data_IF_653820839466
#
_entry.id   IF_653820839466
#
_cell.length_a   1.000
_cell.length_b   1.000
_cell.length_c   1.000
_cell.angle_alpha   90.00
_cell.angle_beta   90.00
_cell.angle_gamma   90.00
#
_symmetry.space_group_name_H-M   'P 1'
#
loop_
_entity.id
_entity.type
_entity.pdbx_description
1 polymer ?
#
# COMPACT_ATOMS: atom_id res chain seq x y z
N UNK A 1 1.71 -12.28 -41.23
CA UNK A 1 1.53 -12.71 -39.54
C UNK A 1 2.45 -11.51 -39.01
N UNK A 2 1.92 -10.71 -38.75
CA UNK A 2 2.76 -9.73 -37.98
C UNK A 2 2.24 -10.00 -36.38
N UNK A 3 3.68 -10.65 -35.86
CA UNK A 3 4.46 -10.34 -34.86
C UNK A 3 5.09 -9.09 -34.50
N UNK A 4 4.34 -8.16 -34.15
CA UNK A 4 5.02 -6.50 -33.85
C UNK A 4 3.52 -6.08 -32.75
N UNK A 5 4.08 -5.75 -31.74
CA UNK A 5 4.15 -4.93 -30.05
C UNK A 5 3.80 -6.01 -28.77
N UNK A 6 3.07 -7.01 -28.75
CA UNK A 6 3.22 -7.79 -27.29
C UNK A 6 4.60 -7.86 -26.43
N UNK A 7 5.59 -7.37 -26.49
CA UNK A 7 6.76 -7.18 -26.02
C UNK A 7 6.98 -6.01 -25.57
N UNK A 8 7.00 -5.34 -25.80
CA UNK A 8 7.35 -3.59 -24.99
C UNK A 8 5.95 -3.06 -24.13
N UNK A 9 5.18 -3.72 -23.86
CA UNK A 9 4.38 -3.34 -22.36
C UNK A 9 5.07 -4.06 -20.92
N UNK A 10 6.38 -5.12 -21.19
CA UNK A 10 7.01 -5.74 -20.34
C UNK A 10 6.96 -5.52 -18.87
N UNK A 11 6.89 -3.27 -18.65
CA UNK A 11 6.83 -2.54 -17.45
C UNK A 11 6.25 -1.54 -17.04
N UNK A 12 4.85 -2.10 -17.10
CA UNK A 12 4.39 -1.20 -16.27
C UNK A 12 3.97 -2.35 -14.86
N UNK A 13 4.38 -1.43 -14.10
CA UNK A 13 4.83 -1.52 -12.52
C UNK A 13 3.56 -1.78 -11.81
N UNK A 14 3.08 -3.13 -11.24
CA UNK A 14 1.70 -3.28 -10.85
C UNK A 14 2.03 -2.74 -9.36
N UNK A 15 0.73 -2.36 -9.07
CA UNK A 15 0.73 -1.73 -7.58
C UNK A 15 -0.30 -2.62 -7.17
N UNK A 16 -0.43 -2.89 -5.86
CA UNK A 16 -1.82 -3.61 -5.43
C UNK A 16 -2.63 -2.10 -4.54
N UNK A 17 -3.58 -1.71 -4.85
CA UNK A 17 -4.50 -0.47 -3.91
C UNK A 17 -5.54 -1.53 -3.10
N UNK A 18 -5.64 -0.61 -1.72
CA UNK A 18 -7.11 -0.91 -0.91
C UNK A 18 -7.60 0.56 -0.75
N UNK A 19 -9.15 0.57 -1.17
CA UNK A 19 -9.48 1.52 -0.44
C UNK A 19 -10.57 0.93 0.59
N UNK A 20 -10.57 1.34 2.02
CA UNK A 20 -11.31 0.86 3.10
C UNK A 20 -11.76 2.03 3.88
N UNK A 21 -12.90 1.80 4.76
CA UNK A 21 -13.44 2.87 5.84
C UNK A 21 -13.52 1.72 7.12
N UNK A 22 -11.91 2.03 7.99
CA UNK A 22 -11.55 0.93 8.59
C UNK A 22 -12.30 1.33 9.82
N UNK A 23 -12.72 0.26 10.76
CA UNK A 23 -13.62 -0.20 12.28
C UNK A 23 -12.91 1.28 12.79
N UNK A 24 -11.60 1.29 12.86
CA UNK A 24 -10.95 2.28 14.26
C UNK A 24 -11.24 3.74 13.83
N UNK A 25 -11.10 3.97 12.26
CA UNK A 25 -11.48 5.10 11.91
C UNK A 25 -12.85 6.09 12.18
N UNK A 26 -14.17 4.73 12.81
CA UNK A 26 -15.34 5.21 12.45
C UNK A 26 -15.92 4.62 13.54
N UNK A 27 -15.63 4.34 14.61
CA UNK A 27 -15.85 3.63 16.10
C UNK A 27 -17.24 4.55 16.57
N UNK A 28 -17.41 5.79 16.27
CA UNK A 28 -18.16 7.11 16.61
C UNK A 28 -19.69 6.57 15.74
N UNK A 29 -19.40 6.01 14.65
CA UNK A 29 -20.68 5.53 13.64
C UNK A 29 -21.71 4.29 14.38
N UNK A 30 -22.87 4.58 14.77
CA UNK A 30 -23.85 3.15 15.04
C UNK A 30 -23.92 2.25 14.10
N UNK A 31 -23.48 1.02 13.97
CA UNK A 31 -23.56 -0.38 13.71
C UNK A 31 -23.02 -0.24 12.50
N UNK A 32 -21.74 0.16 12.22
CA UNK A 32 -20.83 0.44 11.64
C UNK A 32 -20.00 -0.69 10.61
N UNK A 33 -20.29 -0.78 9.75
CA UNK A 33 -19.11 -2.32 8.51
C UNK A 33 -18.31 -1.44 7.83
N UNK A 34 -17.39 -2.20 7.72
CA UNK A 34 -15.70 -1.62 7.45
C UNK A 34 -16.85 -2.08 5.80
N UNK A 35 -15.67 -1.13 5.01
CA UNK A 35 -16.15 -1.55 3.52
C UNK A 35 -14.45 -1.16 2.88
N UNK A 36 -14.27 -2.11 2.12
CA UNK A 36 -13.36 -2.61 1.40
C UNK A 36 -13.18 -2.60 0.03
N UNK A 37 -12.43 -2.47 -0.95
CA UNK A 37 -12.14 -2.27 -2.32
C UNK A 37 -10.74 -2.73 -2.64
N UNK A 38 -10.41 -3.68 -2.90
CA UNK A 38 -8.62 -4.03 -3.15
C UNK A 38 -9.01 -4.94 -4.46
N UNK A 39 -7.94 -4.20 -5.30
CA UNK A 39 -7.58 -4.28 -6.75
C UNK A 39 -6.10 -4.26 -7.21
N UNK A 40 -5.92 -5.04 -8.20
CA UNK A 40 -4.42 -4.71 -8.63
C UNK A 40 -4.58 -3.40 -9.91
N UNK A 41 -3.64 -2.27 -10.27
CA UNK A 41 -3.41 -1.48 -11.25
C UNK A 41 -2.02 -1.09 -11.79
N UNK A 42 -2.20 -0.39 -12.68
CA UNK A 42 -0.90 0.07 -13.35
C UNK A 42 -0.92 1.55 -13.92
N UNK A 43 -2.01 2.21 -12.89
CA UNK A 43 -2.11 3.21 -12.67
C UNK A 43 -1.45 4.35 -11.77
N UNK A 44 -1.48 5.31 -12.35
CA UNK A 44 -1.03 6.55 -11.10
C UNK A 44 -1.65 6.68 -10.00
N UNK A 45 -1.14 7.43 -9.01
CA UNK A 45 -1.80 7.96 -7.82
C UNK A 45 -3.28 8.51 -8.46
N UNK A 46 -3.17 10.32 -8.60
CA UNK A 46 -3.63 10.59 -9.54
C UNK A 46 -4.91 10.37 -10.21
N UNK A 47 -4.43 9.29 -11.29
CA UNK A 47 -5.82 8.70 -11.41
C UNK A 47 -6.79 8.02 -10.53
N UNK A 48 -6.18 7.24 -9.65
CA UNK A 48 -6.76 6.75 -8.76
C UNK A 48 -7.80 7.61 -7.71
N UNK A 49 -7.57 9.06 -7.34
CA UNK A 49 -8.16 9.79 -6.89
C UNK A 49 -9.82 9.56 -7.21
N UNK A 50 -9.88 9.98 -8.46
CA UNK A 50 -11.36 10.10 -8.56
C UNK A 50 -12.11 8.63 -8.42
N UNK A 51 -11.57 7.62 -8.43
CA UNK A 51 -11.94 6.32 -8.42
C UNK A 51 -12.48 6.50 -6.64
N UNK A 52 -11.49 6.74 -5.72
CA UNK A 52 -11.18 7.39 -4.50
C UNK A 52 -12.45 7.83 -3.71
N UNK A 53 -12.72 9.27 -4.60
CA UNK A 53 -13.40 10.04 -4.12
C UNK A 53 -15.28 9.15 -4.30
N UNK A 54 -15.22 8.53 -5.38
CA UNK A 54 -16.07 7.27 -5.67
C UNK A 54 -17.11 6.72 -4.39
N UNK A 55 -15.38 5.78 -4.04
CA UNK A 55 -15.52 5.27 -3.08
C UNK A 55 -16.05 5.97 -1.23
N UNK A 56 -15.78 6.75 -1.44
CA UNK A 56 -16.20 7.72 -0.45
C UNK A 56 -17.42 8.68 -0.43
N UNK A 57 -17.86 8.82 -1.52
CA UNK A 57 -19.35 8.99 -2.00
C UNK A 57 -20.42 7.97 -1.75
N UNK A 58 -20.33 6.48 -1.93
CA UNK A 58 -20.64 5.77 -1.49
C UNK A 58 -21.17 5.52 -0.25
N UNK A 59 -20.08 5.93 1.12
CA UNK A 59 -19.82 6.32 2.26
C UNK A 59 -21.13 6.27 3.11
N UNK A 60 -21.17 6.93 4.71
CA UNK A 60 -22.37 7.01 5.33
C UNK A 60 -22.09 8.64 5.55
N UNK A 61 -22.94 9.32 6.17
CA UNK A 61 -22.50 10.64 6.47
C UNK A 61 -21.49 10.19 7.74
N UNK A 62 -20.07 11.19 7.93
CA UNK A 62 -19.07 11.31 8.82
C UNK A 62 -18.34 9.84 8.69
N UNK A 63 -18.27 9.05 7.60
CA UNK A 63 -17.70 8.19 7.47
C UNK A 63 -15.86 8.81 6.89
N UNK A 64 -15.39 7.76 7.48
CA UNK A 64 -13.99 7.91 6.61
C UNK A 64 -13.53 6.61 6.16
N UNK A 65 -12.83 7.38 5.43
CA UNK A 65 -12.24 6.39 4.21
C UNK A 65 -10.62 6.50 3.94
N UNK A 66 -9.80 5.58 3.56
CA UNK A 66 -8.55 5.37 3.39
C UNK A 66 -8.13 5.19 2.25
N UNK A 67 -7.21 5.80 1.66
CA UNK A 67 -6.71 4.71 0.10
C UNK A 67 -4.92 4.34 0.39
N UNK A 68 -4.71 3.12 -0.10
CA UNK A 68 -3.56 2.56 0.62
C UNK A 68 -2.94 2.07 -0.97
N UNK A 69 -1.90 2.57 -1.17
CA UNK A 69 -1.07 1.46 -2.27
C UNK A 69 -0.09 0.62 -1.92
N UNK A 70 0.19 -0.45 -2.22
CA UNK A 70 1.71 -1.39 -2.14
C UNK A 70 2.68 -0.13 -2.25
N UNK A 71 3.63 -0.76 -0.75
CA UNK A 71 5.22 0.15 -1.37
C UNK A 71 5.74 -0.56 -2.22
N UNK A 72 5.98 -1.52 -2.35
CA UNK A 72 6.62 -2.30 -3.03
C UNK A 72 5.28 -2.38 -4.70
N UNK A 73 6.29 -2.81 -5.66
CA UNK A 73 5.95 -3.28 -7.04
C UNK A 73 5.40 -4.92 -7.20
N UNK A 74 4.40 -4.91 -8.08
CA UNK A 74 4.79 -6.80 -8.20
C UNK A 74 4.96 -6.77 -9.46
N UNK A 75 5.40 -8.01 -9.48
CA UNK A 75 5.84 -8.67 -10.91
C UNK A 75 4.84 -9.35 -11.54
N UNK A 76 4.45 -8.79 -12.70
CA UNK A 76 3.61 -9.13 -13.29
C UNK A 76 3.54 -10.89 -13.76
N UNK A 77 4.75 -11.07 -13.82
CA UNK A 77 4.88 -12.59 -14.46
C UNK A 77 4.98 -13.55 -13.40
N UNK A 78 5.34 -13.35 -12.32
CA UNK A 78 4.96 -13.94 -11.16
C UNK A 78 3.70 -14.15 -10.51
N UNK A 79 3.08 -12.72 -10.37
CA UNK A 79 1.40 -12.68 -9.75
C UNK A 79 0.70 -13.35 -10.77
N UNK A 80 1.04 -13.47 -12.24
CA UNK A 80 -0.11 -14.29 -13.41
C UNK A 80 0.24 -15.66 -13.06
N UNK A 81 1.35 -16.75 -12.60
CA UNK A 81 1.56 -17.40 -12.33
C UNK A 81 1.08 -18.03 -11.48
N UNK A 82 1.05 -17.41 -10.49
CA UNK A 82 0.87 -17.40 -8.37
C UNK A 82 -0.98 -17.39 -8.96
N UNK A 83 -1.81 -16.33 -9.29
CA UNK A 83 -3.19 -16.35 -9.98
C UNK A 83 -3.77 -17.83 -10.51
N UNK A 84 -2.87 -18.03 -11.15
CA UNK A 84 -3.47 -19.63 -12.38
C UNK A 84 -3.16 -20.72 -11.12
N UNK A 85 -2.17 -20.63 -10.26
CA UNK A 85 -2.41 -22.01 -9.65
C UNK A 85 -2.60 -21.96 -8.53
N UNK A 86 -3.32 -20.68 -8.13
CA UNK A 86 -4.63 -20.68 -6.90
C UNK A 86 -5.89 -20.84 -8.12
N UNK A 87 -5.78 -20.48 -8.77
CA UNK A 87 -7.60 -20.69 -9.64
C UNK A 87 -7.21 -22.32 -9.37
N UNK A 88 -6.80 -23.09 -9.76
CA UNK A 88 -6.26 -24.17 -10.24
C UNK A 88 -6.55 -25.50 -9.03
N UNK A 89 -6.02 -24.28 -7.95
CA UNK A 89 -6.74 -25.22 -6.75
C UNK A 89 -8.08 -24.87 -5.15
N UNK A 90 -8.77 -23.50 -6.06
CA UNK A 90 -9.53 -23.37 -5.30
C UNK A 90 -10.53 -23.09 -6.17
N UNK A 91 -11.82 -23.43 -6.11
CA UNK A 91 -12.99 -22.66 -6.64
C UNK A 91 -13.60 -21.55 -5.64
N UNK A 92 -13.67 -20.41 -6.93
CA UNK A 92 -13.86 -18.63 -6.58
C UNK A 92 -14.89 -18.39 -7.06
N UNK A 93 -15.66 -17.83 -6.36
CA UNK A 93 -16.65 -16.61 -6.67
C UNK A 93 -16.28 -16.08 -8.08
N UNK A 94 -16.09 -16.00 -9.66
CA UNK A 94 -15.41 -15.13 -10.19
C UNK A 94 -15.97 -13.71 -9.74
N UNK A 95 -17.07 -12.90 -9.32
CA UNK A 95 -17.40 -11.61 -9.10
C UNK A 95 -16.18 -11.14 -8.01
N UNK A 96 -15.58 -12.08 -7.02
CA UNK A 96 -13.99 -11.44 -6.32
C UNK A 96 -13.15 -11.37 -6.42
N UNK A 97 -13.20 -11.55 -8.29
CA UNK A 97 -11.88 -11.78 -8.88
C UNK A 97 -10.83 -10.67 -8.58
N UNK A 98 -11.02 -9.40 -8.74
CA UNK A 98 -10.88 -8.63 -8.47
C UNK A 98 -9.62 -8.18 -7.13
N UNK A 99 -10.49 -8.67 -6.05
CA UNK A 99 -10.09 -8.65 -4.74
C UNK A 99 -9.58 -10.27 -4.27
N UNK A 100 -9.58 -11.28 -5.36
CA UNK A 100 -8.64 -12.78 -5.07
C UNK A 100 -6.84 -12.07 -5.76
N UNK A 101 -7.19 -11.46 -6.91
CA UNK A 101 -6.07 -11.23 -7.69
C UNK A 101 -5.10 -10.22 -6.71
N UNK A 102 -5.69 -8.98 -6.32
CA UNK A 102 -5.17 -8.33 -5.28
C UNK A 102 -4.58 -9.11 -4.38
N UNK A 103 -5.10 -9.71 -3.35
CA UNK A 103 -4.72 -11.20 -2.42
C UNK A 103 -3.36 -11.75 -2.64
N UNK A 104 -3.41 -12.02 -4.02
CA UNK A 104 -2.41 -12.73 -4.41
C UNK A 104 -1.16 -12.22 -5.01
N UNK A 105 -1.37 -10.94 -5.17
CA UNK A 105 -0.67 -10.19 -5.88
C UNK A 105 0.43 -9.64 -4.54
N UNK A 106 -0.64 -9.32 -3.78
CA UNK A 106 -0.19 -8.86 -1.91
C UNK A 106 1.45 -9.54 -1.61
N UNK A 107 1.09 -11.04 -1.77
CA UNK A 107 2.30 -12.08 -1.57
C UNK A 107 3.84 -11.33 -1.62
N UNK A 108 4.59 -11.23 -0.55
CA UNK A 108 6.10 -11.22 -0.55
C UNK A 108 6.93 -12.04 -1.84
N UNK A 109 6.54 -12.97 -2.40
CA UNK A 109 7.44 -13.98 -3.01
C UNK A 109 6.85 -12.86 -4.90
N UNK A 110 5.90 -12.38 -4.59
CA UNK A 110 5.33 -11.65 -6.30
C UNK A 110 5.52 -10.15 -5.89
N UNK A 111 6.54 -9.87 -4.68
CA UNK A 111 7.01 -8.39 -5.41
C UNK A 111 8.41 -8.26 -6.09
N UNK A 112 8.74 -7.30 -6.77
CA UNK A 112 9.21 -6.94 -7.71
C UNK A 112 10.34 -6.08 -6.97
N UNK A 113 9.97 -5.40 -6.23
CA UNK A 113 10.99 -4.27 -5.54
C UNK A 113 11.30 -4.81 -3.91
N UNK A 114 12.11 -4.19 -3.22
CA UNK A 114 12.50 -4.69 -1.64
C UNK A 114 12.51 -3.38 -0.85
N UNK A 115 11.25 -2.38 -0.61
CA UNK A 115 11.70 -1.14 -0.15
C UNK A 115 11.28 -1.32 1.00
N UNK A 116 11.52 -0.96 2.03
CA UNK A 116 11.17 -1.21 3.54
C UNK A 116 10.31 0.20 3.77
N UNK A 117 9.81 0.29 4.31
CA UNK A 117 9.01 1.62 5.59
C UNK A 117 8.84 1.74 7.14
N UNK A 118 9.28 2.02 7.20
CA UNK A 118 9.25 3.02 8.47
C UNK A 118 7.62 3.76 9.35
N UNK A 119 6.67 2.95 9.82
CA UNK A 119 5.50 3.73 10.38
C UNK A 119 6.09 4.15 11.45
N UNK A 120 6.16 5.92 11.70
CA UNK A 120 6.20 6.86 12.50
C UNK A 120 5.58 7.49 13.00
N UNK A 121 4.92 6.87 14.25
CA UNK A 121 4.07 7.29 15.32
C UNK A 121 4.50 7.79 16.65
N UNK A 122 5.82 8.57 16.53
CA UNK A 122 6.25 9.22 17.52
C UNK A 122 5.93 10.85 17.39
N UNK A 123 6.76 11.54 18.03
CA UNK A 123 6.53 13.27 18.13
C UNK A 123 6.73 13.42 16.71
N UNK A 124 5.80 14.16 16.56
CA UNK A 124 5.74 14.58 14.83
C UNK A 124 6.83 15.68 14.84
N UNK A 125 7.11 16.79 15.70
CA UNK A 125 8.00 17.60 15.69
C UNK A 125 9.75 17.13 15.61
N UNK A 126 9.80 15.64 15.72
CA UNK A 126 11.26 14.73 15.59
C UNK A 126 11.50 14.19 14.57
N UNK A 127 10.46 14.21 13.26
CA UNK A 127 10.78 13.21 12.52
C UNK A 127 11.14 13.89 11.22
N UNK A 128 12.12 15.09 11.51
CA UNK A 128 13.06 15.36 10.57
C UNK A 128 14.51 15.12 11.35
N UNK A 129 14.12 14.75 12.64
CA UNK A 129 15.48 14.31 13.36
C UNK A 129 15.64 12.86 12.88
N UNK A 130 14.47 12.08 13.01
CA UNK A 130 14.25 10.54 12.69
C UNK A 130 15.03 10.24 11.10
N UNK A 131 14.71 11.48 10.03
CA UNK A 131 14.75 11.19 9.06
C UNK A 131 16.95 11.35 9.10
N UNK A 132 16.98 12.54 9.57
CA UNK A 132 18.73 12.65 9.60
C UNK A 132 19.54 10.92 10.10
N UNK A 133 18.78 10.56 10.88
CA UNK A 133 19.17 9.13 11.95
C UNK A 133 19.21 8.09 10.47
N UNK A 134 18.26 8.49 10.23
CA UNK A 134 17.65 6.94 8.70
C UNK A 134 18.51 7.19 7.61
N UNK A 135 19.04 8.83 7.29
CA UNK A 135 19.99 8.84 6.20
C UNK A 135 21.44 8.67 6.72
N UNK A 136 21.73 8.88 7.88
CA UNK A 136 23.10 8.38 8.15
C UNK A 136 23.40 7.15 7.89
N UNK A 137 22.58 6.27 8.44
CA UNK A 137 22.71 5.01 8.53
C UNK A 137 22.68 4.23 7.05
N UNK A 138 21.21 4.72 6.22
CA UNK A 138 20.83 4.37 4.94
C UNK A 138 21.96 4.71 3.79
N UNK A 139 22.66 6.01 4.29
CA UNK A 139 23.38 6.84 3.12
C UNK A 139 22.85 7.12 1.89
N UNK A 140 21.39 7.25 1.41
CA UNK A 140 20.64 7.91 1.16
C UNK A 140 19.68 8.55 1.71
N UNK A 141 18.17 9.37 0.68
CA UNK A 141 17.70 10.04 1.44
C UNK A 141 16.36 9.17 1.45
N UNK A 142 15.46 9.47 2.58
CA UNK A 142 14.01 8.27 2.48
C UNK A 142 13.08 8.97 2.01
N UNK A 143 12.42 8.82 1.52
CA UNK A 143 10.53 9.53 0.83
C UNK A 143 10.34 9.73 2.11
N UNK A 144 9.91 10.64 2.72
CA UNK A 144 8.39 11.20 3.56
C UNK A 144 7.29 10.90 3.14
N UNK A 145 6.14 10.67 3.65
CA UNK A 145 4.75 10.36 3.45
C UNK A 145 4.04 11.32 4.72
N UNK A 146 3.49 11.93 4.72
CA UNK A 146 2.21 12.14 5.80
C UNK A 146 1.05 11.35 5.98
N UNK A 147 1.05 10.50 6.96
CA UNK A 147 -0.17 9.82 7.39
C UNK A 147 -1.32 10.35 8.15
N UNK A 148 -2.17 9.81 8.44
CA UNK A 148 -3.60 10.87 9.62
C UNK A 148 -2.59 10.54 10.91
N UNK A 149 -1.56 9.86 11.64
CA UNK A 149 -2.01 9.55 12.49
C UNK A 149 -0.11 9.99 13.41
N UNK A 150 1.02 9.81 11.87
CA UNK A 150 2.50 10.52 11.96
C UNK A 150 3.14 10.23 10.35
N UNK A 151 3.94 9.66 10.49
CA UNK A 151 4.59 10.05 9.41
C UNK A 151 4.96 8.07 8.75
N UNK A 152 5.32 8.29 7.28
CA UNK A 152 6.01 7.02 6.94
C UNK A 152 6.86 7.04 5.81
N UNK A 153 8.04 6.16 6.57
CA UNK A 153 9.27 6.51 5.74
C UNK A 153 9.86 5.66 4.95
N UNK A 154 10.35 6.07 3.83
CA UNK A 154 10.39 4.68 3.02
C UNK A 154 11.50 4.71 2.46
N UNK A 155 12.37 3.69 2.43
CA UNK A 155 13.80 3.15 2.36
C UNK A 155 13.60 2.30 0.78
N UNK A 156 14.85 2.19 -0.43
CA UNK A 156 14.76 1.91 -1.54
C UNK A 156 14.62 0.19 -1.59
N UNK A 157 16.02 0.10 -0.25
CA UNK A 157 16.24 -1.60 0.14
C UNK A 157 16.37 -1.26 1.56
N UNK A 158 16.64 -2.47 2.28
CA UNK A 158 17.11 -2.98 3.61
C UNK A 158 18.26 -2.41 3.92
N UNK A 159 18.54 -1.89 5.19
CA UNK A 159 20.07 -1.92 5.89
C UNK A 159 19.98 -2.48 7.39
N UNK A 160 21.43 -2.04 7.93
CA UNK A 160 21.13 -2.45 9.87
C UNK A 160 20.30 -1.43 10.38
N UNK A 161 19.65 -1.58 11.18
CA UNK A 161 18.08 -0.95 11.70
C UNK A 161 18.06 -1.30 13.06
N UNK A 162 18.95 -1.74 13.64
CA UNK A 162 19.03 -2.04 15.27
C UNK A 162 19.23 -0.83 16.12
N UNK A 163 20.51 -0.43 16.00
CA UNK A 163 20.90 0.83 16.38
C UNK A 163 19.89 2.52 16.50
N UNK A 164 19.18 2.15 15.29
CA UNK A 164 18.01 2.94 14.97
C UNK A 164 16.77 2.69 15.66
N UNK A 165 16.57 1.62 15.61
CA UNK A 165 14.81 0.97 16.35
C UNK A 165 15.24 0.94 17.84
N UNK A 166 16.67 0.63 18.63
CA UNK A 166 16.44 1.24 19.83
C UNK A 166 16.36 2.22 20.35
N UNK A 167 17.20 3.32 19.36
CA UNK A 167 16.53 4.90 19.74
C UNK A 167 15.55 5.25 19.81
N UNK A 168 14.36 4.75 18.57
CA UNK A 168 13.26 5.15 18.00
C UNK A 168 12.45 4.02 18.94
N UNK A 169 11.57 4.05 19.70
CA UNK A 169 10.98 2.63 20.65
C UNK A 169 9.39 2.93 20.06
N UNK A 170 8.49 4.47 19.13
CA UNK A 170 7.74 3.79 18.32
C UNK A 170 7.60 3.82 16.77
N UNK A 171 8.75 3.30 16.72
CA UNK A 171 8.87 3.33 15.32
C UNK A 171 9.17 2.24 15.16
N UNK A 172 7.72 1.55 13.94
CA UNK A 172 7.83 0.17 13.68
C UNK A 172 8.30 -0.11 12.10
N UNK A 173 9.41 -0.98 11.29
CA UNK A 173 9.95 -1.57 10.28
C UNK A 173 8.85 -2.46 9.57
N UNK A 174 8.34 -1.86 8.63
CA UNK A 174 7.74 -2.60 7.97
C UNK A 174 8.33 -3.33 6.43
N UNK A 175 8.63 -4.37 6.43
CA UNK A 175 9.96 -4.58 5.14
C UNK A 175 8.81 -4.97 3.73
N UNK A 176 7.07 -5.64 3.68
CA UNK A 176 6.19 -5.18 2.99
C UNK A 176 5.38 -4.63 3.11
N UNK A 177 4.64 -3.48 3.11
CA UNK A 177 3.67 -2.84 3.65
C UNK A 177 2.48 -2.06 2.51
N UNK A 178 1.72 -1.33 2.85
CA UNK A 178 0.53 -0.51 2.48
C UNK A 178 0.76 1.03 3.38
N UNK A 179 1.03 1.59 2.31
CA UNK A 179 1.23 3.30 2.35
C UNK A 179 -0.06 3.94 2.03
N UNK A 180 -0.09 4.54 3.28
CA UNK A 180 -1.79 5.34 3.39
C UNK A 180 -1.50 6.54 2.55
N UNK A 181 -1.98 6.88 1.49
CA UNK A 181 -1.93 7.73 0.40
C UNK A 181 -2.47 9.28 1.09
N UNK A 182 -3.94 8.57 1.16
CA UNK A 182 -5.15 9.95 1.19
C UNK A 182 -5.88 9.19 2.34
N UNK A 183 -6.69 9.96 2.77
CA UNK A 183 -7.88 9.59 3.89
C UNK A 183 -8.80 11.14 3.78
N UNK A 184 -9.81 10.43 3.53
CA UNK A 184 -11.37 11.47 3.36
C UNK A 184 -12.17 11.15 4.17
N UNK A 185 -12.82 12.09 4.70
CA UNK A 185 -14.40 12.07 5.80
C UNK A 185 -15.41 12.69 4.78
N UNK A 186 -16.17 11.60 4.77
CA UNK A 186 -17.93 12.13 4.34
C UNK A 186 -18.35 12.97 4.92
N UNK A 187 -18.52 14.40 4.12
CA UNK A 187 -18.88 15.36 5.30
C UNK A 187 -20.37 15.58 4.73
#
# INVERSE_FOLDING_TARGET
MMMTSWNNERGKELRVVLFTSRNKDNKELPFFKERTKAFLTTRTIEELKDEFDLFVEKGRLKETSRFYISVNERDNSKVQKALMHYLLDNDINMASLPSKIASVASKKENALTNKWMFDYDDDKSKIDEFIADVTELYLDVPEKFETPNGYAVVVKHGFDTRELLKKWGKVELKRDAMLCIDSAKLI
#
